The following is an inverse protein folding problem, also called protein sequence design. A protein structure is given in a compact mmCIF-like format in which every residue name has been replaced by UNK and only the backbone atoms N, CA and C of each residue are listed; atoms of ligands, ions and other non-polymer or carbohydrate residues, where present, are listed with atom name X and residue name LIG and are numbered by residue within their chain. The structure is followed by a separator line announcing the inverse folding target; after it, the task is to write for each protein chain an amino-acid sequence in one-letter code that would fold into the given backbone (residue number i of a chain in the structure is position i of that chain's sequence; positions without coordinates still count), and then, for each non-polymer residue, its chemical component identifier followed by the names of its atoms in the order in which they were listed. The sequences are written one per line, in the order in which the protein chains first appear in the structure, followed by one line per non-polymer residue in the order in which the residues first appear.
data_IF_242570713599
#
_entry.id   IF_242570713599
#
_cell.length_a   1.000
_cell.length_b   1.000
_cell.length_c   1.000
_cell.angle_alpha   90.00
_cell.angle_beta   90.00
_cell.angle_gamma   90.00
#
_symmetry.space_group_name_H-M   'P 1'
#
loop_
_entity.id
_entity.type
_entity.pdbx_description
1 polymer ?
#
# COMPACT_ATOMS: atom_id res chain seq x y z
N UNK A 1 -31.44 27.25 19.63
CA UNK A 1 -30.81 25.92 19.24
C UNK A 1 -30.48 26.09 17.68
N UNK A 2 -29.28 26.33 17.62
CA UNK A 2 -28.89 26.51 16.29
C UNK A 2 -28.03 25.24 16.04
N UNK A 3 -28.90 24.06 15.58
CA UNK A 3 -27.66 22.78 14.92
C UNK A 3 -27.02 23.24 13.65
N UNK A 4 -25.79 23.48 14.18
CA UNK A 4 -24.82 23.57 12.79
C UNK A 4 -24.13 22.24 12.30
N UNK A 5 -25.31 22.89 10.67
CA UNK A 5 -24.91 22.11 9.55
C UNK A 5 -23.69 21.41 9.48
N UNK A 6 -22.55 21.95 9.74
CA UNK A 6 -21.12 22.12 9.71
C UNK A 6 -20.36 20.71 10.12
N UNK A 7 -21.22 20.07 10.92
CA UNK A 7 -20.79 18.91 11.38
C UNK A 7 -20.42 17.75 10.71
N UNK A 8 -20.91 18.14 9.54
CA UNK A 8 -20.87 16.67 8.31
C UNK A 8 -19.29 16.23 7.18
N UNK A 9 -18.67 17.14 7.76
CA UNK A 9 -17.53 16.70 7.22
C UNK A 9 -16.37 17.01 8.06
N UNK A 10 -16.45 15.69 8.98
CA UNK A 10 -14.73 15.71 9.60
C UNK A 10 -14.07 14.72 8.74
N UNK A 11 -13.52 15.32 8.07
CA UNK A 11 -12.32 14.73 7.61
C UNK A 11 -11.85 13.78 8.43
N UNK A 12 -12.21 12.39 8.15
CA UNK A 12 -11.76 11.21 8.86
C UNK A 12 -9.99 11.52 8.63
N UNK A 13 -9.53 12.22 9.39
CA UNK A 13 -8.03 12.41 9.19
C UNK A 13 -7.30 10.96 9.33
N UNK A 14 -6.47 10.48 8.93
CA UNK A 14 -5.66 9.26 8.93
C UNK A 14 -5.00 9.27 10.52
N UNK A 15 -5.63 7.99 11.02
CA UNK A 15 -5.06 7.80 12.38
C UNK A 15 -3.31 7.75 12.46
N UNK A 16 -2.66 8.30 13.36
CA UNK A 16 -0.99 8.18 13.42
C UNK A 16 -0.70 6.93 13.12
N UNK A 17 -0.94 6.20 13.90
CA UNK A 17 -0.53 4.77 13.15
C UNK A 17 -0.46 4.07 12.05
N UNK A 18 -1.28 4.49 11.60
CA UNK A 18 -1.97 4.08 9.79
C UNK A 18 -0.99 4.74 9.45
N UNK A 19 -0.76 6.31 9.57
CA UNK A 19 0.14 7.00 8.20
C UNK A 19 1.56 6.45 9.00
N UNK A 20 2.05 6.56 10.07
CA UNK A 20 3.51 5.91 10.44
C UNK A 20 3.39 4.09 9.28
N UNK A 21 2.94 3.53 9.64
CA UNK A 21 2.84 2.59 8.81
C UNK A 21 2.83 2.34 7.48
N UNK A 22 1.79 3.58 6.60
CA UNK A 22 2.36 3.52 5.42
C UNK A 22 3.56 4.24 4.89
N UNK A 23 4.36 5.53 6.24
CA UNK A 23 5.46 5.59 5.53
C UNK A 23 6.69 4.51 5.75
N UNK A 24 6.60 3.84 6.66
CA UNK A 24 7.62 3.05 7.02
C UNK A 24 7.33 1.74 5.65
N UNK A 25 6.47 1.08 5.37
CA UNK A 25 6.11 0.43 4.68
C UNK A 25 6.88 0.97 2.84
N UNK A 26 6.48 2.59 2.79
CA UNK A 26 6.83 3.24 1.72
C UNK A 26 8.56 3.59 1.57
N UNK A 27 9.21 3.61 2.65
CA UNK A 27 10.82 3.72 2.58
C UNK A 27 10.46 2.48 2.55
N UNK A 28 10.48 1.05 2.99
CA UNK A 28 11.03 -0.15 2.54
C UNK A 28 10.62 -0.41 1.32
N UNK A 29 9.76 -0.16 0.47
CA UNK A 29 9.24 -0.73 -0.64
C UNK A 29 10.54 0.77 -1.82
N UNK A 30 11.02 1.65 -1.11
CA UNK A 30 12.06 3.00 -2.03
C UNK A 30 13.40 2.09 -1.84
N UNK A 31 13.94 1.80 -0.36
CA UNK A 31 15.41 1.03 0.14
C UNK A 31 15.72 -0.44 -0.63
N UNK A 32 14.60 -1.25 -0.29
CA UNK A 32 14.10 -2.61 -0.75
C UNK A 32 13.72 -3.16 -2.04
N UNK A 33 12.76 -2.65 -2.31
CA UNK A 33 11.77 -2.84 -3.46
C UNK A 33 12.80 -2.98 -4.86
N UNK A 34 12.56 -3.76 -5.91
CA UNK A 34 13.37 -4.08 -7.70
C UNK A 34 12.70 -1.95 -7.70
N UNK A 35 14.32 -1.86 -8.38
CA UNK A 35 13.87 -0.44 -9.06
C UNK A 35 13.16 -0.38 -10.24
N UNK A 36 12.61 0.95 -10.32
CA UNK A 36 11.57 0.65 -11.82
C UNK A 36 12.33 1.13 -12.71
N UNK A 37 13.87 1.49 -12.75
CA UNK A 37 14.69 1.61 -14.30
C UNK A 37 15.22 -0.03 -14.49
N UNK A 38 14.46 -0.96 -13.74
CA UNK A 38 15.49 -2.13 -13.78
C UNK A 38 14.05 -3.05 -14.47
N UNK A 39 12.73 -2.54 -14.37
CA UNK A 39 12.23 -3.09 -14.50
C UNK A 39 11.40 -2.93 -16.25
N UNK A 40 10.56 -3.94 -16.49
CA UNK A 40 9.97 -3.72 -17.83
C UNK A 40 8.63 -2.48 -17.97
N UNK A 41 8.08 -2.17 -19.20
CA UNK A 41 6.57 -0.95 -18.71
C UNK A 41 5.45 -2.15 -18.26
N UNK A 42 5.49 -3.56 -18.78
CA UNK A 42 4.29 -4.30 -18.65
C UNK A 42 5.28 -5.36 -17.55
N UNK A 43 5.39 -5.01 -16.81
CA UNK A 43 5.66 -5.94 -15.30
C UNK A 43 4.96 -5.25 -14.37
N UNK A 44 3.94 -6.13 -13.47
CA UNK A 44 3.29 -5.88 -12.80
C UNK A 44 4.42 -5.38 -11.42
N UNK A 45 5.23 -5.18 -11.01
CA UNK A 45 5.78 -4.51 -10.20
C UNK A 45 6.18 -3.22 -10.79
N UNK A 46 6.46 -2.84 -11.94
CA UNK A 46 6.36 -1.68 -12.17
C UNK A 46 5.58 -0.83 -12.79
N UNK A 47 4.06 -1.36 -12.80
CA UNK A 47 2.93 -0.95 -13.01
C UNK A 47 2.46 -0.96 -11.39
N UNK A 48 2.31 -1.30 -10.51
CA UNK A 48 2.18 -1.52 -8.86
C UNK A 48 3.34 -0.54 -8.63
N UNK A 49 4.04 -0.18 -8.62
CA UNK A 49 5.31 1.16 -8.08
C UNK A 49 4.99 2.46 -9.13
N UNK A 50 4.03 2.36 -10.17
CA UNK A 50 3.22 3.49 -10.65
C UNK A 50 2.21 3.98 -10.34
N UNK A 51 1.46 2.89 -9.41
CA UNK A 51 0.41 3.70 -8.69
C UNK A 51 0.87 3.93 -7.34
N UNK A 52 2.14 3.34 -6.49
CA UNK A 52 2.28 3.25 -5.15
C UNK A 52 3.05 4.81 -5.31
N UNK A 53 4.03 5.60 -6.22
CA UNK A 53 4.16 6.97 -6.69
C UNK A 53 2.89 7.26 -6.82
N UNK A 54 1.94 7.41 -7.39
CA UNK A 54 0.90 8.39 -7.08
C UNK A 54 0.40 8.54 -6.15
N UNK A 55 0.43 7.54 -5.41
CA UNK A 55 -0.75 7.43 -3.67
C UNK A 55 0.07 8.78 -3.43
N UNK A 56 -1.33 10.00 -2.49
CA UNK A 56 -1.14 10.85 -1.73
C UNK A 56 -1.87 10.58 -0.78
N UNK A 57 -2.25 9.47 0.45
CA UNK A 57 -3.36 9.07 0.99
C UNK A 57 -4.03 10.29 1.82
N UNK A 58 -4.63 11.18 1.47
CA UNK A 58 -5.71 12.35 1.86
C UNK A 58 -6.74 11.51 3.11
N UNK A 59 -7.21 10.02 3.53
CA UNK A 59 -7.92 9.86 4.23
C UNK A 59 -8.11 8.50 4.90
N UNK A 60 -8.23 8.25 5.70
CA UNK A 60 -8.26 6.55 6.05
C UNK A 60 -8.13 5.20 5.17
N UNK A 61 -9.11 5.57 4.86
CA UNK A 61 -9.84 4.81 3.66
C UNK A 61 -8.44 4.64 2.29
N UNK A 62 -8.14 5.73 1.99
CA UNK A 62 -7.19 5.81 0.59
C UNK A 62 -5.70 5.23 1.34
N UNK A 63 -5.73 5.58 2.51
CA UNK A 63 -4.47 4.97 3.36
C UNK A 63 -4.54 3.63 3.47
N UNK A 64 -5.24 3.18 3.95
CA UNK A 64 -5.54 1.53 4.10
C UNK A 64 -5.10 0.71 2.48
N UNK A 65 -5.64 1.13 1.33
CA UNK A 65 -5.50 1.25 0.10
C UNK A 65 -4.15 1.27 -0.32
N UNK A 66 -3.41 2.09 0.24
CA UNK A 66 -2.02 2.09 -0.15
C UNK A 66 -0.87 1.46 0.65
N UNK A 67 -1.47 1.35 1.53
CA UNK A 67 -0.86 -0.01 2.30
C UNK A 67 -1.51 -1.29 2.20
N UNK A 68 -2.24 -2.06 1.95
CA UNK A 68 -2.55 -2.94 0.85
C UNK A 68 -1.93 -3.09 -0.73
N UNK A 69 -1.25 -1.97 -1.26
CA UNK A 69 -0.30 -2.19 -2.54
C UNK A 69 1.21 -2.15 -2.07
N UNK A 70 1.24 -1.60 -0.82
CA UNK A 70 2.68 -1.32 -0.34
C UNK A 70 2.81 -3.35 0.29
N UNK A 71 1.93 -3.64 1.03
CA UNK A 71 1.93 -5.19 1.60
C UNK A 71 2.02 -5.98 0.29
N UNK A 72 1.14 -5.99 -0.68
CA UNK A 72 1.69 -6.83 -1.88
C UNK A 72 2.65 -6.81 -2.55
N UNK A 73 3.30 -5.90 -2.93
CA UNK A 73 4.65 -5.39 -3.43
C UNK A 73 5.51 -5.76 -2.49
N UNK A 74 5.57 -5.75 -1.09
CA UNK A 74 6.94 -6.18 -0.43
C UNK A 74 7.21 -7.60 -0.21
N UNK A 75 5.78 -8.13 0.08
CA UNK A 75 5.42 -10.09 -0.25
C UNK A 75 6.29 -10.38 -1.36
N UNK A 76 5.66 -9.96 -2.67
CA UNK A 76 6.03 -10.67 -3.80
C UNK A 76 7.35 -10.16 -4.33
N UNK A 77 7.85 -9.39 -3.96
CA UNK A 77 8.75 -8.56 -4.99
C UNK A 77 10.10 -8.05 -4.29
N UNK A 78 10.25 -8.34 -2.51
CA UNK A 78 11.12 -7.42 -1.83
C UNK A 78 11.76 -9.04 -0.91
N UNK A 79 12.09 -9.40 -1.62
CA UNK A 79 13.05 -10.82 -1.14
C UNK A 79 14.80 -10.80 -0.81
N UNK A 80 15.33 -10.90 0.24
CA UNK A 80 16.56 -10.48 0.23
C UNK A 80 17.44 -11.81 0.72
N UNK A 81 18.56 -12.02 0.80
CA UNK A 81 19.80 -12.90 1.42
C UNK A 81 19.88 -12.56 2.89
N UNK A 82 19.68 -11.23 3.16
CA UNK A 82 19.88 -10.80 5.00
C UNK A 82 18.65 -10.79 5.67
N UNK A 83 18.79 -11.80 6.35
CA UNK A 83 18.13 -12.39 7.21
C UNK A 83 17.41 -10.87 8.10
N UNK A 84 18.41 -10.16 8.79
CA UNK A 84 17.86 -8.60 9.69
C UNK A 84 17.01 -8.01 8.51
N UNK A 85 17.22 -7.95 7.52
CA UNK A 85 16.07 -7.32 6.24
C UNK A 85 14.93 -7.55 6.07
N UNK A 86 15.19 -9.59 6.02
CA UNK A 86 13.82 -10.24 6.24
C UNK A 86 12.87 -9.83 6.94
N UNK A 87 13.89 -10.28 8.16
CA UNK A 87 12.52 -10.12 9.81
C UNK A 87 11.51 -8.69 9.66
N UNK A 88 12.32 -7.61 9.54
CA UNK A 88 11.90 -6.33 9.41
C UNK A 88 10.80 -6.45 8.38
N UNK A 89 11.22 -6.52 7.09
CA UNK A 89 9.57 -6.99 5.82
C UNK A 89 8.77 -7.91 6.69
N UNK A 90 8.81 -8.80 7.25
CA UNK A 90 8.01 -9.68 7.86
C UNK A 90 7.15 -9.26 8.82
N UNK A 91 8.00 -8.30 9.68
CA UNK A 91 8.01 -8.00 11.03
C UNK A 91 6.19 -6.54 10.19
N UNK A 92 7.11 -5.80 9.14
CA UNK A 92 5.69 -5.20 8.67
C UNK A 92 4.95 -5.42 7.83
N UNK A 93 4.65 -6.60 6.89
CA UNK A 93 3.89 -7.15 6.66
C UNK A 93 2.87 -7.78 7.68
N UNK A 94 3.15 -8.40 8.75
CA UNK A 94 2.39 -8.81 9.95
C UNK A 94 1.60 -8.00 10.48
N UNK A 95 2.75 -6.47 10.43
CA UNK A 95 1.11 -5.27 11.15
C UNK A 95 0.29 -4.61 10.26
N UNK A 96 0.84 -4.76 8.84
CA UNK A 96 -0.46 -4.24 7.33
C UNK A 96 -1.68 -5.70 7.71
N UNK A 97 -0.90 -6.89 8.20
CA UNK A 97 -2.26 -7.94 8.32
C UNK A 97 -3.39 -7.69 9.19
N UNK A 98 -2.83 -7.17 10.24
CA UNK A 98 -3.70 -7.06 11.52
C UNK A 98 -5.25 -5.85 10.71
N UNK A 99 -4.36 -5.10 10.02
CA UNK A 99 -5.63 -4.36 9.85
C UNK A 99 -6.50 -4.14 8.29
N UNK A 100 -5.41 -5.15 7.42
CA UNK A 100 -6.38 -5.27 6.05
C UNK A 100 -7.31 -6.09 6.17
N UNK A 101 -8.18 -5.90 5.40
CA UNK A 101 -9.31 -7.23 5.27
C UNK A 101 -8.49 -8.38 5.13
N UNK A 102 -9.19 -9.44 5.83
CA UNK A 102 -8.85 -11.23 5.61
C UNK A 102 -8.88 -11.75 4.20
N UNK A 103 -8.68 -11.98 3.04
CA UNK A 103 -8.90 -12.37 1.76
C UNK A 103 -8.45 -13.76 1.63
N UNK A 104 -9.51 -15.12 1.80
CA UNK A 104 -9.10 -15.60 0.88
C UNK A 104 -8.54 -16.47 0.30
N UNK A 105 -7.90 -15.05 -0.92
CA UNK A 105 -7.35 -15.61 -2.05
C UNK A 105 -6.90 -14.13 -2.11
N UNK A 106 -5.86 -13.55 -1.67
CA UNK A 106 -5.57 -12.12 -1.95
C UNK A 106 -4.43 -11.93 -3.15
N UNK A 107 -3.77 -12.85 -3.57
CA UNK A 107 -2.93 -12.68 -4.60
C UNK A 107 -4.06 -12.59 -6.10
N UNK A 108 -5.13 -13.48 -6.35
CA UNK A 108 -6.16 -13.39 -6.79
C UNK A 108 -7.05 -11.77 -7.02
N UNK A 109 -7.42 -11.24 -5.69
CA UNK A 109 -7.80 -10.47 -5.30
C UNK A 109 -7.03 -8.84 -5.99
N UNK A 110 -5.52 -9.28 -6.01
CA UNK A 110 -4.61 -7.97 -6.17
C UNK A 110 -4.83 -8.09 -7.01
N UNK A 111 -4.49 -9.04 -8.02
CA UNK A 111 -3.75 -8.74 -9.21
C UNK A 111 -5.80 -8.09 -10.38
N UNK A 112 -7.19 -8.65 -9.46
CA UNK A 112 -7.87 -8.25 -10.63
C UNK A 112 -8.01 -6.52 -9.90
N UNK A 113 -7.08 -6.24 -8.62
CA UNK A 113 -7.47 -4.64 -8.49
C UNK A 113 -6.19 -4.20 -9.24
N UNK A 114 -5.20 -4.43 -9.34
CA UNK A 114 -4.19 -3.59 -10.33
C UNK A 114 -4.65 -3.60 -11.50
N UNK A 115 -5.34 -4.46 -12.40
CA UNK A 115 -5.87 -4.50 -13.42
C UNK A 115 -7.35 -3.34 -13.14
N UNK A 116 -7.77 -2.90 -12.31
CA UNK A 116 -8.92 -2.26 -12.28
C UNK A 116 -8.41 -0.57 -12.18
N UNK A 117 -7.18 -0.44 -11.01
CA UNK A 117 -6.40 0.70 -11.31
C UNK A 117 -5.42 0.95 -12.79
N UNK A 118 -5.08 0.17 -13.43
CA UNK A 118 -4.42 0.33 -14.92
C UNK A 118 -5.58 0.44 -15.93
N UNK A 119 -6.90 0.35 -15.52
CA UNK A 119 -7.69 0.50 -16.69
C UNK A 119 -8.73 2.40 -16.61
N UNK A 120 -8.15 2.55 -15.27
CA UNK A 120 -8.38 4.14 -14.86
C UNK A 120 -7.35 4.80 -15.78
N UNK A 121 -6.38 4.44 -16.38
CA UNK A 121 -5.49 5.35 -17.28
C UNK A 121 -5.77 5.60 -18.59
N UNK A 122 -6.80 4.91 -18.99
CA UNK A 122 -7.72 5.13 -20.33
C UNK A 122 -8.67 5.95 -19.97
#
# INVERSE_FOLDING_TARGET
MLINPYESFMSAAIPEELQKLYEEMLKYCDEYGPKKEDLEEDDEASIILDDISLLNPHDKSSCIEAIRLLHYFLYEYSWHEDNAIEEKIEALLSKAKEILPQEKRQRRTMRRWIMRLDSRKL
#
